data_IF_865880184343
#
_entry.id   IF_865880184343
#
_cell.length_a   1.000
_cell.length_b   1.000
_cell.length_c   1.000
_cell.angle_alpha   90.00
_cell.angle_beta   90.00
_cell.angle_gamma   90.00
#
_symmetry.space_group_name_H-M   'P 1'
#
loop_
_entity.id
_entity.type
_entity.pdbx_description
1 polymer ?
#
# COMPACT_ATOMS: atom_id res chain seq x y z
N UNK A 1 -43.96 19.24 -11.45
CA UNK A 1 -42.93 19.51 -10.35
C UNK A 1 -42.80 19.55 -9.00
N UNK A 2 -42.45 18.62 -8.37
CA UNK A 2 -42.08 18.14 -7.07
C UNK A 2 -42.26 19.68 -6.23
N UNK A 3 -43.68 20.30 -5.69
CA UNK A 3 -43.68 21.37 -4.65
C UNK A 3 -42.54 21.50 -3.75
N UNK A 4 -41.71 21.98 -2.77
CA UNK A 4 -41.26 22.54 -1.77
C UNK A 4 -41.50 21.56 -1.12
N UNK A 5 -42.54 21.43 -0.68
CA UNK A 5 -43.15 21.21 0.45
C UNK A 5 -43.65 19.41 0.45
N UNK A 6 -43.11 18.73 -1.18
CA UNK A 6 -43.83 17.71 -1.19
C UNK A 6 -41.67 16.82 -0.95
N UNK A 7 -41.01 17.62 -1.12
CA UNK A 7 -40.09 17.56 -1.08
C UNK A 7 -39.45 17.73 0.41
N UNK A 8 -40.02 18.41 1.57
CA UNK A 8 -40.04 18.34 3.32
C UNK A 8 -40.49 17.20 3.52
N UNK A 9 -41.43 16.64 3.12
CA UNK A 9 -42.43 15.41 3.78
C UNK A 9 -41.46 14.06 3.13
N UNK A 10 -41.46 14.18 1.74
CA UNK A 10 -40.82 13.07 1.49
C UNK A 10 -38.73 13.16 2.39
N UNK A 11 -38.59 13.97 2.66
CA UNK A 11 -37.07 14.52 3.09
C UNK A 11 -37.72 13.82 4.60
N UNK A 12 -38.32 13.95 5.51
CA UNK A 12 -38.37 14.02 6.92
C UNK A 12 -39.51 12.43 6.95
N UNK A 13 -40.19 12.01 5.94
CA UNK A 13 -40.15 10.71 5.49
C UNK A 13 -38.68 9.42 5.64
N UNK A 14 -38.03 10.09 4.77
CA UNK A 14 -36.22 8.99 4.65
C UNK A 14 -35.97 8.92 6.46
N UNK A 15 -35.90 10.59 6.96
CA UNK A 15 -35.29 10.41 8.36
C UNK A 15 -36.02 9.60 9.22
N UNK A 16 -37.60 9.41 9.20
CA UNK A 16 -38.24 8.52 10.51
C UNK A 16 -37.70 7.12 9.61
N UNK A 17 -38.03 6.70 8.54
CA UNK A 17 -37.76 5.17 8.22
C UNK A 17 -36.46 4.87 8.58
N UNK A 18 -35.46 5.76 8.61
CA UNK A 18 -33.78 5.42 8.89
C UNK A 18 -33.69 5.26 10.24
N UNK A 19 -34.79 5.89 11.30
CA UNK A 19 -34.43 6.07 12.48
C UNK A 19 -33.28 7.32 13.06
N UNK A 20 -33.87 8.62 12.59
CA UNK A 20 -32.70 10.08 12.64
C UNK A 20 -33.50 10.81 12.33
N UNK A 21 -32.78 11.82 13.26
CA UNK A 21 -33.45 13.36 13.72
C UNK A 21 -33.16 14.18 12.01
N UNK A 22 -33.22 14.61 11.48
CA UNK A 22 -33.03 15.95 11.03
C UNK A 22 -32.14 17.00 11.29
N UNK A 23 -32.04 17.02 12.34
CA UNK A 23 -31.20 18.10 13.03
C UNK A 23 -29.78 17.53 13.88
N UNK A 24 -29.80 16.25 13.70
CA UNK A 24 -28.87 15.77 14.29
C UNK A 24 -27.35 15.98 13.76
N UNK A 25 -26.11 15.99 14.42
CA UNK A 25 -25.03 16.45 13.99
C UNK A 25 -23.92 15.54 13.77
N UNK A 26 -24.73 14.58 12.62
CA UNK A 26 -24.03 12.92 12.53
C UNK A 26 -23.95 13.07 10.91
N UNK A 27 -22.61 12.36 11.11
CA UNK A 27 -22.33 12.19 9.60
C UNK A 27 -23.20 11.50 8.58
N UNK A 28 -24.27 10.44 9.24
CA UNK A 28 -25.08 9.72 8.48
C UNK A 28 -26.76 10.59 7.86
N UNK A 29 -26.72 11.93 8.92
CA UNK A 29 -27.78 12.33 8.90
C UNK A 29 -27.39 13.63 7.57
N UNK A 30 -26.06 14.01 7.57
CA UNK A 30 -26.14 14.48 6.78
C UNK A 30 -25.64 13.73 5.28
N UNK A 31 -25.10 12.37 4.86
CA UNK A 31 -25.16 11.80 3.98
C UNK A 31 -26.82 11.69 3.55
N UNK A 32 -28.03 11.02 4.40
CA UNK A 32 -29.33 11.40 4.02
C UNK A 32 -29.98 12.62 3.59
N UNK A 33 -29.34 13.62 4.12
CA UNK A 33 -29.84 14.98 3.61
C UNK A 33 -29.33 15.10 2.10
N UNK A 34 -28.01 15.54 2.19
CA UNK A 34 -27.53 15.90 0.68
C UNK A 34 -28.45 14.25 -0.61
N UNK A 35 -28.42 13.26 -0.02
CA UNK A 35 -29.16 12.18 -1.08
C UNK A 35 -30.35 12.66 -1.41
N UNK A 36 -31.09 13.19 -0.23
CA UNK A 36 -32.62 13.60 -0.84
C UNK A 36 -32.82 15.28 -1.48
N UNK A 37 -31.62 15.78 -1.05
CA UNK A 37 -31.20 17.03 -1.93
C UNK A 37 -31.16 16.77 -3.04
N UNK A 38 -29.90 16.02 -3.47
CA UNK A 38 -29.62 15.27 -4.80
C UNK A 38 -30.73 14.71 -6.03
N UNK A 39 -31.73 13.88 -4.96
CA UNK A 39 -32.74 13.51 -5.69
C UNK A 39 -33.62 14.54 -6.30
N UNK A 40 -34.14 15.91 -5.60
CA UNK A 40 -34.90 16.69 -5.70
C UNK A 40 -33.89 17.34 -6.95
N UNK A 41 -32.52 17.60 -7.03
CA UNK A 41 -32.26 18.54 -7.85
C UNK A 41 -32.03 18.13 -8.90
N UNK A 42 -31.73 16.30 -9.28
CA UNK A 42 -32.21 15.84 -10.39
C UNK A 42 -33.45 15.75 -11.06
N UNK A 43 -34.55 15.73 -9.83
CA UNK A 43 -35.95 15.73 -10.88
C UNK A 43 -36.08 17.17 -11.75
N UNK A 44 -35.41 18.44 -11.04
CA UNK A 44 -35.66 19.67 -11.38
C UNK A 44 -34.92 19.90 -13.12
N UNK A 45 -33.70 18.89 -12.75
CA UNK A 45 -32.29 19.59 -14.12
C UNK A 45 -33.18 18.30 -15.05
N UNK A 46 -33.91 17.45 -14.61
CA UNK A 46 -34.69 16.80 -15.62
C UNK A 46 -35.78 17.41 -16.46
N UNK A 47 -36.39 18.64 -15.75
CA UNK A 47 -37.51 19.32 -16.21
C UNK A 47 -36.74 20.57 -16.84
N UNK A 48 -35.77 20.89 -16.55
CA UNK A 48 -34.76 22.00 -16.68
C UNK A 48 -33.20 21.68 -17.21
N UNK A 49 -33.35 21.29 -18.53
CA UNK A 49 -31.84 20.71 -18.49
C UNK A 49 -30.55 21.59 -19.24
N UNK A 50 -31.08 23.02 -19.42
CA UNK A 50 -30.17 23.75 -19.87
C UNK A 50 -30.23 24.83 -18.52
N UNK A 51 -30.22 24.45 -17.06
CA UNK A 51 -30.27 25.50 -15.81
C UNK A 51 -28.50 25.19 -15.34
N UNK A 52 -27.70 25.38 -15.99
CA UNK A 52 -26.09 25.52 -15.60
C UNK A 52 -25.94 25.97 -14.23
N UNK A 53 -26.31 26.89 -14.02
CA UNK A 53 -26.12 27.00 -12.28
C UNK A 53 -26.90 26.13 -11.39
N UNK A 54 -27.81 25.16 -11.40
CA UNK A 54 -28.41 24.49 -10.92
C UNK A 54 -27.66 22.63 -10.95
N UNK A 55 -27.11 22.84 -12.36
CA UNK A 55 -25.75 21.64 -12.83
C UNK A 55 -24.98 21.80 -11.86
N UNK A 56 -24.22 22.63 -11.56
CA UNK A 56 -23.08 23.11 -10.99
C UNK A 56 -22.87 22.79 -9.45
N UNK A 57 -24.23 23.37 -8.95
CA UNK A 57 -25.14 23.23 -7.76
C UNK A 57 -25.30 21.72 -7.29
N UNK A 58 -25.51 20.99 -8.45
CA UNK A 58 -25.81 19.28 -8.22
C UNK A 58 -24.57 18.50 -8.95
N UNK A 59 -23.48 18.72 -9.29
CA UNK A 59 -22.28 18.75 -9.15
C UNK A 59 -21.78 18.51 -7.58
N UNK A 60 -21.55 20.40 -7.08
CA UNK A 60 -21.15 20.49 -5.96
C UNK A 60 -21.58 19.63 -4.57
N UNK A 61 -22.78 18.90 -4.52
CA UNK A 61 -23.49 18.24 -3.64
C UNK A 61 -23.35 16.85 -4.35
N UNK A 62 -22.69 16.26 -5.33
CA UNK A 62 -22.35 14.88 -5.24
C UNK A 62 -21.16 15.17 -4.77
N UNK A 63 -20.09 15.82 -4.88
CA UNK A 63 -18.89 16.07 -4.43
C UNK A 63 -18.92 15.88 -2.75
N UNK A 64 -19.96 16.96 -2.21
CA UNK A 64 -20.08 16.97 -0.30
C UNK A 64 -21.09 15.22 0.01
N UNK A 65 -21.38 14.85 -0.90
CA UNK A 65 -22.31 13.62 -0.44
C UNK A 65 -21.12 12.15 -0.20
N UNK A 66 -20.40 12.31 -1.81
CA UNK A 66 -18.71 11.81 -1.53
C UNK A 66 -18.39 11.76 -0.31
N UNK A 67 -17.59 12.74 0.33
CA UNK A 67 -16.69 13.12 1.19
C UNK A 67 -17.27 12.38 2.35
N UNK A 68 -18.69 12.83 2.47
CA UNK A 68 -19.62 12.40 3.55
C UNK A 68 -19.79 11.21 3.82
N UNK A 69 -19.76 10.49 2.61
CA UNK A 69 -20.02 8.98 2.76
C UNK A 69 -18.88 8.32 2.83
N UNK A 70 -17.21 8.58 2.55
CA UNK A 70 -15.87 8.54 2.92
C UNK A 70 -15.85 8.42 4.22
N UNK A 71 -16.15 9.74 5.04
CA UNK A 71 -16.06 9.60 6.13
C UNK A 71 -17.05 8.84 6.97
N UNK A 72 -18.04 8.63 6.67
CA UNK A 72 -19.20 7.23 7.26
C UNK A 72 -18.28 6.31 7.37
N UNK A 73 -17.89 6.05 6.26
CA UNK A 73 -17.19 4.53 5.95
C UNK A 73 -15.77 4.04 6.69
N UNK A 74 -14.69 5.45 6.83
CA UNK A 74 -13.86 5.25 7.43
C UNK A 74 -14.55 5.33 9.27
N UNK A 75 -15.14 6.11 9.75
CA UNK A 75 -15.78 6.12 10.86
C UNK A 75 -16.49 4.75 11.31
N UNK A 76 -17.49 3.93 10.20
CA UNK A 76 -18.79 3.37 11.25
C UNK A 76 -19.02 2.44 9.51
N UNK A 77 -18.41 1.40 9.33
CA UNK A 77 -18.74 0.40 8.17
C UNK A 77 -20.29 -0.19 8.33
N UNK A 78 -20.94 -0.68 9.66
CA UNK A 78 -21.81 -0.87 9.66
C UNK A 78 -23.02 -0.21 9.30
N UNK A 79 -22.74 1.33 9.92
CA UNK A 79 -23.64 2.74 9.91
C UNK A 79 -23.85 2.63 7.86
N UNK A 80 -22.62 2.68 7.97
CA UNK A 80 -22.39 2.83 5.86
C UNK A 80 -22.66 2.03 5.19
N UNK A 81 -22.88 0.17 5.57
CA UNK A 81 -23.77 -0.22 5.24
C UNK A 81 -25.15 -0.28 4.68
N UNK A 82 -25.55 -0.02 6.12
CA UNK A 82 -27.04 0.49 6.48
C UNK A 82 -27.78 1.12 5.37
N UNK A 83 -26.77 2.65 5.99
CA UNK A 83 -27.20 3.77 5.09
C UNK A 83 -27.44 3.96 3.46
N UNK A 84 -26.21 2.90 2.88
CA UNK A 84 -26.17 3.18 1.85
C UNK A 84 -27.23 1.96 0.80
N UNK A 85 -27.57 0.88 1.79
CA UNK A 85 -28.15 -0.43 1.34
C UNK A 85 -30.05 0.91 1.40
N UNK A 86 -30.37 1.26 2.50
CA UNK A 86 -31.54 1.78 2.67
C UNK A 86 -31.90 2.86 1.79
N UNK A 87 -30.85 3.55 1.36
CA UNK A 87 -30.55 4.93 0.21
C UNK A 87 -30.69 4.50 -0.87
N UNK A 88 -30.50 3.36 -0.93
CA UNK A 88 -29.95 2.40 -2.68
C UNK A 88 -29.06 3.16 -3.46
N UNK A 89 -27.92 3.50 -2.99
CA UNK A 89 -26.73 3.83 -3.64
C UNK A 89 -25.46 3.07 -3.90
N UNK A 90 -25.82 2.61 -4.88
CA UNK A 90 -24.64 1.00 -5.63
C UNK A 90 -23.56 1.25 -5.71
N UNK A 91 -23.73 2.84 -6.12
CA UNK A 91 -21.87 3.11 -6.94
C UNK A 91 -21.26 4.01 -6.32
N UNK A 92 -20.88 3.81 -4.65
CA UNK A 92 -20.00 4.44 -4.07
C UNK A 92 -18.42 3.69 -3.81
N UNK A 93 -17.72 4.09 -4.89
CA UNK A 93 -16.43 3.91 -5.25
C UNK A 93 -15.48 5.00 -4.52
N UNK A 94 -14.67 4.42 -3.26
CA UNK A 94 -13.69 4.69 -2.28
C UNK A 94 -12.47 5.30 -3.89
N UNK A 95 -12.34 6.16 -4.03
CA UNK A 95 -11.27 6.52 -4.98
C UNK A 95 -9.84 6.04 -4.27
N UNK A 96 -9.17 5.67 -4.13
CA UNK A 96 -7.83 5.46 -3.29
C UNK A 96 -6.94 7.11 -3.63
N UNK A 97 -6.52 7.62 -2.50
CA UNK A 97 -5.21 8.73 -2.88
C UNK A 97 -4.47 8.08 -3.63
N UNK A 98 -4.06 7.04 -3.95
CA UNK A 98 -2.87 6.44 -4.47
C UNK A 98 -3.32 5.87 -6.07
N UNK A 99 -4.64 5.60 -5.76
CA UNK A 99 -5.20 5.34 -7.57
C UNK A 99 -5.19 6.90 -8.02
N UNK A 100 -3.84 6.79 -9.38
CA UNK A 100 -4.21 7.64 -10.03
C UNK A 100 -5.43 7.53 -11.00
N UNK A 101 -5.98 8.79 -11.09
CA UNK A 101 -6.98 8.72 -12.05
C UNK A 101 -6.45 8.10 -13.76
N UNK A 102 -6.28 7.17 -13.92
CA UNK A 102 -5.98 7.29 -15.42
C UNK A 102 -6.80 7.97 -16.71
N UNK A 103 -6.37 9.32 -16.49
CA UNK A 103 -6.66 10.07 -17.12
C UNK A 103 -6.27 9.96 -18.86
N UNK A 104 -4.96 9.41 -19.31
CA UNK A 104 -4.23 9.54 -20.11
C UNK A 104 -3.63 8.17 -20.26
N UNK A 105 -3.66 8.24 -22.04
CA UNK A 105 -3.09 6.97 -22.82
C UNK A 105 -1.28 6.92 -21.88
N UNK A 106 -0.89 7.71 -22.01
CA UNK A 106 0.48 8.02 -21.47
C UNK A 106 0.58 7.19 -20.08
N UNK A 107 -0.27 7.20 -18.99
CA UNK A 107 -0.75 6.50 -17.85
C UNK A 107 -0.65 5.42 -17.77
N UNK A 108 -1.95 4.86 -18.63
CA UNK A 108 -2.02 3.46 -18.87
C UNK A 108 -0.74 2.68 -19.36
N UNK A 109 0.55 3.21 -20.27
CA UNK A 109 1.47 2.83 -20.56
C UNK A 109 2.62 2.98 -18.92
N UNK A 110 2.58 3.65 -18.16
CA UNK A 110 3.77 3.77 -17.28
C UNK A 110 3.19 2.94 -16.24
N UNK A 111 2.10 2.61 -16.53
CA UNK A 111 1.35 1.12 -15.57
C UNK A 111 1.34 0.12 -15.84
N UNK A 112 1.51 -0.18 -17.08
CA UNK A 112 2.15 -1.61 -17.74
C UNK A 112 3.38 -1.86 -17.15
N UNK A 113 3.74 -0.57 -17.94
CA UNK A 113 5.54 -1.11 -17.37
C UNK A 113 5.56 -1.45 -16.18
N UNK A 114 4.92 -0.51 -15.37
CA UNK A 114 5.72 -0.87 -13.70
C UNK A 114 5.08 -1.99 -13.17
N UNK A 115 3.95 -2.61 -13.80
CA UNK A 115 3.26 -4.21 -13.34
C UNK A 115 4.31 -5.21 -14.12
N UNK A 116 5.01 -4.82 -15.50
CA UNK A 116 5.55 -6.24 -15.73
C UNK A 116 6.80 -5.73 -15.06
N UNK A 117 7.46 -4.99 -14.89
CA UNK A 117 8.77 -5.02 -13.93
C UNK A 117 8.51 -5.49 -12.84
N UNK A 118 6.98 -5.49 -12.11
CA UNK A 118 7.32 -6.12 -10.79
C UNK A 118 6.77 -7.60 -10.74
N UNK A 119 5.77 -8.03 -12.04
CA UNK A 119 6.28 -9.29 -12.08
C UNK A 119 7.51 -9.67 -12.53
N UNK A 120 8.88 -9.03 -13.30
CA UNK A 120 9.83 -9.86 -13.31
C UNK A 120 10.51 -9.78 -12.07
N UNK A 121 10.67 -9.10 -11.22
CA UNK A 121 11.22 -8.32 -10.18
C UNK A 121 10.82 -10.24 -9.11
N UNK A 122 9.59 -10.14 -9.03
CA UNK A 122 9.09 -11.23 -8.48
C UNK A 122 9.61 -12.35 -9.18
N UNK A 123 9.52 -12.71 -10.19
CA UNK A 123 9.99 -13.91 -11.06
C UNK A 123 11.73 -13.91 -10.91
N UNK A 124 12.37 -12.86 -10.65
CA UNK A 124 14.30 -12.97 -9.86
C UNK A 124 14.00 -13.74 -8.62
N UNK A 125 13.33 -13.10 -7.65
CA UNK A 125 13.36 -13.33 -6.27
C UNK A 125 12.74 -14.78 -6.01
N UNK A 126 11.89 -15.20 -6.59
CA UNK A 126 11.77 -16.65 -7.05
C UNK A 126 13.00 -17.77 -7.40
N UNK A 127 13.54 -16.99 -8.59
CA UNK A 127 14.49 -18.06 -9.12
C UNK A 127 15.61 -17.84 -7.75
N UNK A 128 16.30 -16.50 -7.25
CA UNK A 128 16.90 -16.73 -6.34
C UNK A 128 16.65 -17.81 -5.31
N UNK A 129 15.52 -17.53 -4.89
CA UNK A 129 14.84 -18.89 -3.23
C UNK A 129 15.72 -20.02 -3.86
N UNK A 130 14.82 -20.71 -5.61
CA UNK A 130 15.05 -21.64 -5.79
C UNK A 130 16.37 -22.19 -5.64
N UNK A 131 17.18 -21.10 -6.23
CA UNK A 131 18.70 -21.83 -6.46
C UNK A 131 19.13 -21.57 -4.98
N UNK A 132 18.75 -20.74 -3.69
CA UNK A 132 19.37 -21.31 -2.75
C UNK A 132 18.65 -22.24 -1.68
N UNK A 133 17.65 -22.56 -2.67
CA UNK A 133 17.46 -24.38 -2.16
C UNK A 133 17.86 -25.34 -2.74
N UNK A 134 18.54 -25.46 -3.58
CA UNK A 134 18.85 -25.90 -4.44
C UNK A 134 20.79 -26.50 -3.97
N UNK A 135 20.96 -25.05 -3.42
CA UNK A 135 22.59 -24.69 -2.52
C UNK A 135 22.27 -25.59 -1.19
N UNK A 136 21.40 -24.83 -0.70
CA UNK A 136 21.18 -26.04 0.76
C UNK A 136 20.99 -27.30 0.52
N UNK A 137 20.26 -27.51 -0.19
CA UNK A 137 20.42 -29.04 -0.34
C UNK A 137 21.91 -30.15 -0.60
N UNK A 138 22.62 -29.18 -2.16
CA UNK A 138 23.49 -29.87 -2.05
C UNK A 138 24.68 -29.50 -0.99
N UNK A 139 24.51 -28.85 -0.10
CA UNK A 139 25.29 -28.14 0.68
C UNK A 139 25.57 -29.24 2.28
N UNK A 140 23.91 -29.71 2.51
CA UNK A 140 23.36 -30.90 3.15
C UNK A 140 23.71 -31.71 2.85
N UNK A 141 23.51 -32.46 1.56
CA UNK A 141 23.49 -33.77 1.26
C UNK A 141 25.11 -34.14 0.73
N UNK A 142 25.86 -33.50 -0.12
CA UNK A 142 26.88 -33.59 -0.60
C UNK A 142 28.12 -33.19 0.15
N UNK A 143 28.22 -31.85 0.67
CA UNK A 143 29.61 -31.46 0.81
C UNK A 143 29.68 -31.46 2.09
N UNK A 144 28.73 -30.97 3.12
CA UNK A 144 28.94 -31.46 4.76
C UNK A 144 28.87 -32.95 5.13
N UNK A 145 28.82 -34.09 4.40
CA UNK A 145 29.07 -35.28 5.41
C UNK A 145 30.61 -35.64 4.13
N UNK A 146 30.94 -35.17 3.19
CA UNK A 146 32.40 -34.87 2.54
C UNK A 146 33.50 -34.52 3.65
N UNK A 147 33.11 -33.17 4.35
CA UNK A 147 34.08 -32.57 4.81
C UNK A 147 34.14 -32.89 6.27
N UNK A 148 33.06 -32.93 6.63
CA UNK A 148 32.97 -34.15 8.26
C UNK A 148 34.23 -35.42 7.75
N UNK A 149 33.34 -36.06 6.65
CA UNK A 149 34.05 -37.29 6.96
C UNK A 149 35.89 -36.74 7.33
N UNK A 150 36.42 -35.71 6.08
CA UNK A 150 37.36 -35.18 6.41
C UNK A 150 38.19 -34.78 7.46
N UNK A 151 37.30 -33.75 8.18
CA UNK A 151 37.64 -34.03 9.44
C UNK A 151 37.66 -34.65 10.55
N UNK A 152 36.87 -35.77 10.23
CA UNK A 152 36.96 -36.87 11.13
C UNK A 152 38.44 -37.63 11.15
N UNK A 153 38.55 -37.76 10.06
CA UNK A 153 40.01 -38.88 9.62
C UNK A 153 41.28 -37.62 10.06
N UNK A 154 41.26 -36.18 9.64
CA UNK A 154 42.20 -35.54 10.47
C UNK A 154 42.25 -35.79 11.94
N UNK A 155 41.14 -35.54 12.55
CA UNK A 155 41.13 -35.89 13.73
C UNK A 155 41.86 -37.13 14.35
N UNK A 156 41.15 -38.26 13.98
CA UNK A 156 41.59 -39.67 14.07
C UNK A 156 43.08 -39.85 13.69
N UNK A 157 44.15 -39.22 12.64
CA UNK A 157 45.16 -39.14 12.36
C UNK A 157 46.14 -38.28 13.42
N UNK A 158 45.48 -37.40 14.13
CA UNK A 158 46.18 -36.73 15.05
C UNK A 158 45.95 -36.88 16.12
N UNK A 159 45.23 -38.12 16.66
CA UNK A 159 45.36 -38.92 17.77
C UNK A 159 45.89 -40.27 17.95
N UNK A 160 46.83 -40.44 19.07
CA UNK A 160 47.62 -41.67 19.39
C UNK A 160 46.35 -42.75 19.76
N UNK A 161 45.82 -42.25 19.81
CA UNK A 161 44.73 -43.45 20.52
C UNK A 161 43.41 -43.83 19.53
N UNK A 162 42.95 -44.34 19.10
CA UNK A 162 41.11 -44.57 18.76
C UNK A 162 40.32 -43.63 19.19
N UNK A 163 39.81 -42.65 18.87
CA UNK A 163 38.98 -42.13 19.65
C UNK A 163 37.32 -42.54 19.32
N UNK A 164 37.22 -42.70 20.85
CA UNK A 164 35.30 -42.62 20.43
C UNK A 164 34.25 -42.07 19.43
N UNK A 165 33.24 -42.17 18.88
CA UNK A 165 32.46 -40.94 18.43
C UNK A 165 32.05 -40.15 19.00
N UNK A 166 31.37 -40.37 20.43
CA UNK A 166 31.24 -39.54 21.40
C UNK A 166 32.19 -38.74 21.53
N UNK A 167 33.58 -38.96 21.83
CA UNK A 167 35.05 -38.01 21.74
C UNK A 167 35.09 -37.12 20.67
N UNK A 168 34.84 -38.03 19.69
CA UNK A 168 34.55 -36.91 17.77
C UNK A 168 34.00 -36.28 18.08
N UNK A 169 32.80 -36.76 18.10
CA UNK A 169 31.42 -35.31 18.61
C UNK A 169 31.62 -34.15 19.62
N UNK A 170 32.26 -34.73 20.40
CA UNK A 170 32.57 -33.24 21.37
C UNK A 170 33.81 -32.51 20.84
N UNK A 171 35.04 -33.30 20.54
CA UNK A 171 35.70 -32.25 19.46
C UNK A 171 35.46 -31.74 18.22
N UNK A 172 34.90 -32.32 17.73
CA UNK A 172 34.10 -31.01 16.66
C UNK A 172 32.94 -30.53 16.51
N UNK A 173 32.62 -30.57 17.99
CA UNK A 173 31.64 -29.62 18.13
C UNK A 173 32.26 -28.11 18.71
N UNK A 174 33.51 -28.74 19.68
CA UNK A 174 34.46 -27.71 20.20
C UNK A 174 34.88 -26.94 18.93
N UNK A 175 35.56 -27.39 18.24
CA UNK A 175 35.94 -26.81 17.15
C UNK A 175 35.00 -26.09 16.23
N UNK A 176 33.68 -26.06 16.21
CA UNK A 176 33.00 -25.38 15.32
C UNK A 176 32.41 -24.43 16.20
N UNK A 177 32.02 -24.66 17.41
CA UNK A 177 31.71 -23.15 18.55
C UNK A 177 33.53 -22.33 18.08
N UNK A 178 34.14 -22.53 18.35
CA UNK A 178 35.60 -21.98 18.02
C UNK A 178 35.56 -21.43 16.98
N UNK A 179 35.36 -21.57 15.69
CA UNK A 179 35.14 -21.04 14.18
C UNK A 179 33.84 -20.13 14.34
N UNK A 180 32.98 -20.67 14.89
CA UNK A 180 32.15 -19.81 15.27
C UNK A 180 32.04 -18.62 15.77
N UNK A 181 32.65 -18.68 16.77
CA UNK A 181 33.25 -17.12 17.68
C UNK A 181 34.17 -16.39 17.24
N UNK A 182 35.37 -16.77 16.23
CA UNK A 182 36.25 -16.47 14.86
C UNK A 182 35.56 -15.98 14.17
N UNK A 183 33.91 -16.50 13.35
CA UNK A 183 34.06 -16.02 12.48
C UNK A 183 32.89 -15.08 12.54
N UNK A 184 32.33 -14.65 13.91
CA UNK A 184 31.48 -13.78 14.58
C UNK A 184 32.38 -12.70 14.79
N UNK A 185 33.89 -12.43 15.22
CA UNK A 185 34.74 -11.67 15.21
C UNK A 185 35.03 -11.13 14.04
N UNK A 186 35.27 -11.83 12.88
CA UNK A 186 35.29 -11.71 11.52
C UNK A 186 34.20 -10.45 10.72
N UNK A 187 32.86 -11.26 11.36
CA UNK A 187 31.57 -10.49 10.82
C UNK A 187 31.37 -9.09 11.17
N UNK A 188 32.02 -9.10 12.69
CA UNK A 188 32.13 -7.66 13.53
C UNK A 188 33.10 -6.52 12.73
N UNK A 189 34.14 -6.85 11.89
CA UNK A 189 35.00 -6.33 11.31
C UNK A 189 33.83 -5.81 10.04
N UNK A 190 33.25 -4.80 10.10
CA UNK A 190 31.99 -4.70 9.13
C UNK A 190 32.50 -4.59 7.76
N UNK A 191 30.92 -4.53 7.41
CA UNK A 191 30.88 -4.43 5.73
C UNK A 191 31.89 -3.60 5.51
N UNK A 192 32.71 -3.06 4.46
CA UNK A 192 32.97 -2.12 3.82
C UNK A 192 32.25 -1.81 2.80
N UNK A 193 31.31 -0.19 2.93
CA UNK A 193 30.62 0.01 1.75
C UNK A 193 29.23 -0.44 1.89
N UNK A 194 28.85 0.23 2.83
CA UNK A 194 27.26 1.00 2.77
C UNK A 194 26.24 0.55 1.35
N UNK A 195 25.31 -0.51 1.55
CA UNK A 195 23.93 -1.08 0.85
C UNK A 195 23.40 -0.08 0.55
N UNK A 196 23.23 1.05 0.87
CA UNK A 196 22.19 2.17 1.32
C UNK A 196 22.98 3.80 0.55
N UNK A 197 24.30 3.84 -0.33
CA UNK A 197 24.45 4.43 -1.07
C UNK A 197 23.54 5.03 -1.78
N UNK A 198 22.31 4.00 -2.57
CA UNK A 198 22.17 4.55 -3.86
C UNK A 198 20.58 5.31 -3.00
N UNK A 199 20.69 4.92 -1.67
CA UNK A 199 19.16 5.84 -1.01
C UNK A 199 19.45 7.27 -0.85
N UNK A 200 20.75 7.49 -0.35
CA UNK A 200 21.45 8.93 -0.37
C UNK A 200 22.15 9.42 -1.38
N UNK A 201 22.23 9.06 -2.89
CA UNK A 201 22.47 9.35 -4.17
C UNK A 201 20.92 10.01 -4.50
N UNK A 202 20.12 9.18 -4.40
CA UNK A 202 18.66 9.39 -4.77
C UNK A 202 18.31 10.38 -4.00
N UNK A 203 18.16 10.64 -3.32
CA UNK A 203 17.75 11.80 -2.08
C UNK A 203 18.58 12.83 -2.51
N UNK A 204 19.69 13.04 -2.68
CA UNK A 204 20.21 14.53 -3.29
C UNK A 204 20.09 14.83 -4.58
N UNK A 205 19.80 13.67 -5.62
CA UNK A 205 19.13 14.15 -6.94
C UNK A 205 17.54 14.30 -6.76
N UNK A 206 16.60 14.01 -5.58
CA UNK A 206 15.27 15.10 -5.47
C UNK A 206 15.83 16.41 -4.89
N UNK A 207 16.83 16.27 -4.07
CA UNK A 207 16.77 18.04 -3.35
C UNK A 207 17.06 18.92 -4.46
N UNK A 208 18.15 18.14 -5.79
CA UNK A 208 18.43 19.03 -6.69
C UNK A 208 17.41 19.53 -7.50
N UNK A 209 16.28 18.09 -8.05
CA UNK A 209 15.24 18.51 -9.15
C UNK A 209 14.27 19.38 -8.12
N UNK A 210 14.18 19.28 -6.96
CA UNK A 210 13.14 20.26 -6.44
C UNK A 210 13.56 21.77 -6.06
N UNK A 211 15.26 22.10 -6.27
CA UNK A 211 15.47 23.37 -5.97
C UNK A 211 15.68 24.01 -7.73
N UNK A 212 15.67 23.29 -8.76
CA UNK A 212 15.68 23.84 -9.91
C UNK A 212 13.56 23.99 -10.65
N UNK A 213 12.75 23.31 -9.80
CA UNK A 213 11.59 23.88 -9.64
C UNK A 213 11.02 24.95 -8.87
N UNK A 214 11.92 25.04 -8.10
CA UNK A 214 11.62 26.06 -7.28
C UNK A 214 12.39 27.56 -7.73
N UNK A 215 13.16 27.41 -8.51
CA UNK A 215 14.32 28.33 -8.94
C UNK A 215 13.46 28.93 -10.40
N UNK A 216 12.90 27.89 -10.88
CA UNK A 216 12.09 28.11 -12.26
C UNK A 216 11.08 28.84 -11.82
N UNK A 217 9.62 28.89 -10.57
CA UNK A 217 8.32 29.07 -10.29
C UNK A 217 9.04 30.33 -9.42
N UNK A 218 10.18 30.97 -9.10
CA UNK A 218 10.95 32.32 -9.21
C UNK A 218 11.20 32.98 -9.92
N UNK A 219 11.92 32.28 -11.43
CA UNK A 219 12.24 33.35 -12.27
C UNK A 219 10.92 33.74 -13.04
N UNK A 220 9.62 32.89 -13.30
CA UNK A 220 8.21 33.27 -13.93
C UNK A 220 7.41 34.26 -13.20
N UNK A 221 7.86 34.08 -11.82
CA UNK A 221 7.16 35.41 -10.44
C UNK A 221 7.72 35.98 -10.67
N UNK A 222 8.81 36.71 -11.02
CA UNK A 222 9.73 37.82 -10.99
C UNK A 222 9.52 38.49 -12.69
N UNK A 223 9.35 37.55 -13.42
CA UNK A 223 8.80 38.07 -15.23
C UNK A 223 7.49 38.72 -15.21
N UNK A 224 6.54 38.18 -13.94
CA UNK A 224 5.45 38.78 -14.26
C UNK A 224 4.82 39.99 -13.19
N UNK A 225 6.18 40.93 -12.97
CA UNK A 225 5.80 42.04 -12.07
C UNK A 225 6.66 43.08 -12.78
#
# INVERSE_FOLDING_TARGET
MLKKYEYLNYRDRIFKELSYQPHENNIATKVIDLTVKLRYKKSILQANPRNYPLRCATEGLIHQRYRALAHLRSRNLKEFDRVTKALGITKFCFQNPFDQLILDEKDKRIRAVSEDCYKERLAKIARLKNNMAKDRDTFQNEIKPQKLGRVRELLTSLSDTPLSDERLEQLLSSVFQEVLTDRRYKLLEGPMKDELFWYHDEERQRQKVQRVIAEKAARRGSQKR
#
